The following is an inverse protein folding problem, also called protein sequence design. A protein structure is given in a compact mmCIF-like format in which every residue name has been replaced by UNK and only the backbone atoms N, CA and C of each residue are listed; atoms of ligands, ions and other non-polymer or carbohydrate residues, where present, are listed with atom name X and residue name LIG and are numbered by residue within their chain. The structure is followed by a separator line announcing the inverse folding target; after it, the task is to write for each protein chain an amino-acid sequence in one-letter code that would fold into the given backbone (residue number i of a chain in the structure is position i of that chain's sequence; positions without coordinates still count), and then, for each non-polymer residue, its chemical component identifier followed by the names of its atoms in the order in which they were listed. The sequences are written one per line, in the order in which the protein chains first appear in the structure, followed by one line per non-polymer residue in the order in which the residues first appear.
data_IF_827590296701
#
_entry.id   IF_827590296701
#
_cell.length_a   1.000
_cell.length_b   1.000
_cell.length_c   1.000
_cell.angle_alpha   90.00
_cell.angle_beta   90.00
_cell.angle_gamma   90.00
#
_symmetry.space_group_name_H-M   'P 1'
#
loop_
_entity.id
_entity.type
_entity.pdbx_description
1 polymer ?
#
# COMPACT_ATOMS: atom_id res chain seq x y z
N UNK A 1 3.66 5.44 -33.55
CA UNK A 1 2.96 5.28 -31.53
C UNK A 1 1.64 3.67 -32.47
N UNK A 2 1.70 2.64 -32.12
CA UNK A 2 0.32 2.45 -32.12
C UNK A 2 -0.34 2.09 -31.42
N UNK A 3 -2.27 2.11 -32.21
CA UNK A 3 -2.66 2.86 -31.05
C UNK A 3 -2.77 1.77 -30.56
N UNK A 4 -2.91 1.51 -28.54
CA UNK A 4 -3.39 0.25 -27.65
C UNK A 4 -4.72 0.22 -28.04
N UNK A 5 -5.32 -0.99 -28.61
CA UNK A 5 -6.30 -1.52 -28.97
C UNK A 5 -7.63 -1.25 -27.72
N UNK A 6 -8.37 -1.14 -27.99
CA UNK A 6 -9.49 -0.58 -27.59
C UNK A 6 -10.57 -2.47 -27.02
N UNK A 7 -9.74 -3.29 -27.11
CA UNK A 7 -10.52 -4.66 -27.14
C UNK A 7 -10.50 -5.54 -25.99
N UNK A 8 -10.07 -4.90 -24.54
CA UNK A 8 -10.55 -5.89 -23.55
C UNK A 8 -10.63 -5.20 -22.43
N UNK A 9 -12.10 -5.37 -22.59
CA UNK A 9 -13.38 -4.80 -21.22
C UNK A 9 -13.29 -5.71 -20.11
N UNK A 10 -11.89 -6.16 -19.88
CA UNK A 10 -11.95 -7.06 -18.41
C UNK A 10 -10.57 -7.02 -17.58
N UNK A 11 -10.47 -7.10 -15.83
CA UNK A 11 -8.89 -7.09 -15.28
C UNK A 11 -7.61 -6.87 -15.54
N UNK A 12 -7.69 -7.45 -16.96
CA UNK A 12 -6.43 -8.05 -17.81
C UNK A 12 -6.05 -7.01 -18.73
N UNK A 13 -7.12 -5.92 -19.41
CA UNK A 13 -6.84 -5.30 -20.13
C UNK A 13 -6.44 -4.04 -19.13
N UNK A 14 -6.95 -3.76 -18.28
CA UNK A 14 -6.50 -2.60 -17.50
C UNK A 14 -5.03 -3.27 -16.96
N UNK A 15 -4.92 -4.44 -16.30
CA UNK A 15 -3.31 -4.26 -15.69
C UNK A 15 -2.53 -3.71 -17.17
N UNK A 16 -2.51 -4.66 -17.81
CA UNK A 16 -1.97 -4.28 -19.74
C UNK A 16 -1.79 -3.04 -20.01
N UNK A 17 -2.95 -1.87 -19.36
CA UNK A 17 -2.64 -0.26 -19.42
C UNK A 17 -2.14 0.34 -18.31
N UNK A 18 -2.15 -0.27 -17.27
CA UNK A 18 -1.34 0.19 -16.00
C UNK A 18 0.07 -0.37 -15.94
N UNK A 19 0.52 -0.97 -16.88
CA UNK A 19 1.85 -1.54 -17.26
C UNK A 19 2.43 -0.82 -17.94
N UNK A 20 1.46 -0.73 -19.31
CA UNK A 20 2.06 0.32 -20.27
C UNK A 20 2.87 1.68 -20.18
N UNK A 21 1.25 1.86 -19.74
CA UNK A 21 1.65 3.94 -18.56
C UNK A 21 2.39 3.44 -17.77
N UNK A 22 3.05 3.06 -16.75
CA UNK A 22 3.96 2.68 -15.95
C UNK A 22 5.60 2.57 -16.58
N UNK A 23 5.39 1.88 -17.65
CA UNK A 23 6.96 1.74 -18.52
C UNK A 23 6.99 3.48 -19.12
N UNK A 24 6.02 3.55 -19.57
CA UNK A 24 6.10 4.93 -20.49
C UNK A 24 6.32 6.13 -19.52
N UNK A 25 6.07 6.41 -17.82
CA UNK A 25 6.72 6.71 -17.09
C UNK A 25 7.96 7.03 -16.36
N UNK A 26 8.34 5.30 -16.32
CA UNK A 26 9.75 4.73 -15.91
C UNK A 26 10.52 5.19 -16.94
N UNK A 27 10.37 5.41 -18.37
CA UNK A 27 11.55 5.33 -19.58
C UNK A 27 11.67 7.06 -19.02
N UNK A 28 10.97 7.89 -18.73
CA UNK A 28 10.60 9.65 -19.28
C UNK A 28 11.62 10.19 -17.68
N UNK A 29 11.56 9.09 -16.45
CA UNK A 29 11.98 9.69 -15.28
C UNK A 29 12.17 8.57 -14.39
N UNK A 30 12.90 7.62 -14.69
CA UNK A 30 13.85 6.48 -14.38
C UNK A 30 14.22 6.35 -12.61
N UNK A 31 15.20 7.47 -12.98
CA UNK A 31 16.34 7.75 -11.28
C UNK A 31 15.13 8.07 -10.42
N UNK A 32 14.13 9.49 -10.38
CA UNK A 32 13.58 10.26 -9.89
C UNK A 32 12.31 9.34 -9.30
N UNK A 33 12.15 8.11 -10.18
CA UNK A 33 10.81 7.51 -9.39
C UNK A 33 11.36 6.82 -8.82
N UNK A 34 12.22 5.67 -8.93
CA UNK A 34 12.98 4.62 -8.57
C UNK A 34 13.15 5.58 -6.92
N UNK A 35 13.85 6.68 -6.68
CA UNK A 35 14.46 7.15 -5.30
C UNK A 35 12.79 7.42 -4.89
N UNK A 36 12.03 8.22 -5.37
CA UNK A 36 10.74 8.46 -4.89
C UNK A 36 9.98 7.33 -4.02
N UNK A 37 10.36 6.19 -5.19
CA UNK A 37 9.39 4.99 -4.24
C UNK A 37 10.35 4.62 -3.24
N UNK A 38 11.92 4.51 -3.26
CA UNK A 38 12.93 3.74 -1.94
C UNK A 38 12.25 4.85 -0.94
N UNK A 39 12.63 6.14 -1.05
CA UNK A 39 12.11 6.81 -0.20
C UNK A 39 10.70 6.49 0.67
N UNK A 40 10.13 6.46 -0.02
CA UNK A 40 8.63 6.34 0.48
C UNK A 40 8.26 4.39 1.08
N UNK A 41 9.14 3.73 0.43
CA UNK A 41 9.44 2.50 0.97
C UNK A 41 10.07 2.39 2.65
N UNK A 42 11.17 3.20 2.43
CA UNK A 42 11.90 3.49 3.79
C UNK A 42 11.07 4.13 4.57
N UNK A 43 10.01 5.44 4.52
CA UNK A 43 9.43 5.86 4.97
C UNK A 43 8.42 4.97 5.88
N UNK A 44 7.66 3.78 4.75
CA UNK A 44 6.86 3.45 5.75
C UNK A 44 7.34 2.16 6.56
N UNK A 45 8.12 1.93 6.58
CA UNK A 45 9.17 1.34 7.64
C UNK A 45 9.64 1.98 8.75
N UNK A 46 10.19 3.22 8.25
CA UNK A 46 9.96 3.70 9.80
C UNK A 46 9.26 4.23 10.54
N UNK A 47 7.55 4.41 9.63
CA UNK A 47 6.67 4.80 10.34
C UNK A 47 6.13 3.51 11.16
N UNK A 48 6.33 2.14 10.62
CA UNK A 48 6.13 1.02 11.00
C UNK A 48 7.15 0.45 12.48
N UNK A 49 8.29 0.64 12.48
CA UNK A 49 9.51 0.96 13.53
C UNK A 49 9.08 1.85 14.52
N UNK A 50 8.27 3.43 14.13
CA UNK A 50 7.78 4.27 15.03
C UNK A 50 6.55 3.67 16.28
N UNK A 51 5.87 2.97 15.43
CA UNK A 51 4.67 2.50 16.31
C UNK A 51 5.36 1.24 16.50
N UNK A 52 6.02 -0.09 16.88
CA UNK A 52 6.81 -0.86 17.19
C UNK A 52 7.52 -0.65 18.49
N UNK A 53 7.88 0.36 18.74
CA UNK A 53 9.09 0.51 19.96
C UNK A 53 8.27 0.89 21.35
N UNK A 54 7.24 2.18 21.03
CA UNK A 54 6.03 2.43 22.19
C UNK A 54 5.85 1.28 22.71
N UNK A 55 5.06 0.08 21.52
CA UNK A 55 4.93 -0.82 21.92
C UNK A 55 5.81 -1.98 22.82
N UNK A 56 6.73 -1.83 22.38
CA UNK A 56 7.97 -2.38 23.61
C UNK A 56 8.18 -1.72 24.95
N UNK A 57 8.39 -0.62 24.65
CA UNK A 57 8.16 0.32 26.09
C UNK A 57 7.07 0.10 26.75
N UNK A 58 5.75 0.02 26.55
CA UNK A 58 4.62 -0.28 27.14
C UNK A 58 5.00 -2.00 27.82
N UNK A 59 5.24 -2.94 26.73
CA UNK A 59 5.51 -4.53 27.47
C UNK A 59 6.64 -4.29 28.64
N UNK A 60 7.39 -3.59 28.62
CA UNK A 60 8.66 -3.41 29.21
C UNK A 60 7.89 -2.76 30.63
N UNK A 61 7.35 -1.50 30.72
CA UNK A 61 6.74 -0.55 31.83
C UNK A 61 5.90 -1.67 32.61
N UNK A 62 5.16 -3.03 31.98
CA UNK A 62 3.84 -3.68 32.61
C UNK A 62 4.59 -4.92 32.92
N UNK A 63 5.82 -5.07 32.30
CA UNK A 63 6.49 -6.61 32.91
C UNK A 63 7.26 -6.17 34.28
N UNK A 64 6.71 -7.10 35.29
CA UNK A 64 7.85 -7.27 36.82
C UNK A 64 9.16 -7.22 36.63
N UNK A 65 9.39 -8.28 35.16
CA UNK A 65 10.85 -9.08 35.31
C UNK A 65 11.22 -8.74 33.93
N UNK A 66 12.34 -8.29 33.46
CA UNK A 66 13.03 -8.43 32.50
C UNK A 66 12.25 -9.01 31.41
N UNK A 67 11.59 -9.38 29.80
CA UNK A 67 11.81 -10.26 29.27
C UNK A 67 12.74 -11.10 28.45
N UNK A 68 12.71 -12.21 28.28
CA UNK A 68 14.07 -12.68 28.33
C UNK A 68 14.78 -12.69 26.70
N UNK A 69 13.74 -11.92 25.95
CA UNK A 69 14.66 -11.10 24.67
C UNK A 69 14.98 -9.80 25.11
N UNK A 70 15.39 -9.16 25.89
CA UNK A 70 15.94 -8.26 26.73
C UNK A 70 17.12 -8.51 27.92
N UNK A 71 17.32 -9.34 28.34
CA UNK A 71 18.00 -10.23 29.45
C UNK A 71 19.38 -9.58 29.12
N UNK A 72 20.15 -9.93 28.08
CA UNK A 72 21.53 -9.82 27.35
C UNK A 72 21.75 -7.96 27.35
N UNK A 73 20.62 -6.95 27.13
CA UNK A 73 21.34 -5.85 27.28
C UNK A 73 20.60 -4.75 28.13
N UNK A 74 19.88 -5.58 29.18
CA UNK A 74 19.05 -4.44 30.16
C UNK A 74 19.61 -5.10 31.40
N UNK A 75 19.72 -4.11 32.74
CA UNK A 75 19.91 -4.76 33.57
C UNK A 75 18.61 -4.08 34.07
N UNK A 76 18.34 -4.33 35.36
CA UNK A 76 16.95 -3.90 35.96
C UNK A 76 17.07 -2.49 36.66
N UNK A 77 18.61 -2.25 36.98
CA UNK A 77 19.20 -0.97 37.45
C UNK A 77 18.93 0.41 36.31
N UNK A 78 18.80 -0.30 34.79
CA UNK A 78 19.36 0.46 34.36
C UNK A 78 18.14 0.89 33.04
N UNK A 79 17.20 0.25 33.51
CA UNK A 79 15.61 -0.14 33.10
C UNK A 79 15.37 1.45 32.66
N UNK A 80 15.22 2.16 33.61
CA UNK A 80 14.26 3.64 33.36
C UNK A 80 15.23 4.35 31.72
N UNK A 81 16.66 4.17 32.35
CA UNK A 81 17.35 4.66 30.99
C UNK A 81 16.83 4.41 29.55
N UNK A 82 16.98 3.21 29.64
CA UNK A 82 16.46 2.50 28.22
C UNK A 82 14.96 2.98 27.77
N UNK A 83 14.00 3.23 28.43
CA UNK A 83 12.94 3.80 28.66
C UNK A 83 12.94 4.36 27.43
N UNK A 84 13.60 5.26 28.76
CA UNK A 84 13.58 7.01 28.11
C UNK A 84 14.70 7.22 27.14
N UNK A 85 15.67 6.29 26.25
CA UNK A 85 16.33 6.16 25.41
C UNK A 85 15.33 5.80 24.21
N UNK A 86 14.74 4.40 24.36
CA UNK A 86 13.67 4.05 23.54
C UNK A 86 12.61 5.34 22.99
N UNK A 87 11.97 5.94 23.96
CA UNK A 87 10.78 7.16 24.19
C UNK A 87 12.03 8.11 22.89
N UNK A 88 13.12 8.89 23.21
CA UNK A 88 13.56 9.28 22.29
C UNK A 88 13.65 8.95 20.74
N UNK A 89 14.12 7.63 20.95
CA UNK A 89 14.70 7.21 19.62
C UNK A 89 12.78 6.74 18.75
N UNK A 90 11.89 6.82 19.17
CA UNK A 90 10.53 6.38 18.50
C UNK A 90 10.13 8.13 17.97
N UNK A 91 10.67 8.94 18.85
CA UNK A 91 10.60 10.54 18.32
C UNK A 91 11.46 10.85 17.14
N UNK A 92 12.43 10.37 17.18
CA UNK A 92 13.19 10.40 16.05
C UNK A 92 12.96 9.75 14.85
N UNK A 93 12.96 8.48 15.03
CA UNK A 93 12.39 7.46 13.59
C UNK A 93 10.62 8.44 13.11
N UNK A 94 10.14 8.52 13.61
CA UNK A 94 8.69 9.14 13.55
C UNK A 94 9.22 10.39 12.17
N UNK A 95 9.77 11.27 13.42
CA UNK A 95 10.31 12.55 12.45
C UNK A 95 11.14 12.21 11.26
N UNK A 96 11.92 11.00 11.15
CA UNK A 96 12.39 10.65 10.08
C UNK A 96 11.39 10.26 8.83
N UNK A 97 10.51 9.70 9.18
CA UNK A 97 9.36 9.06 8.90
C UNK A 97 9.04 10.33 7.91
N UNK A 98 8.51 11.39 8.53
CA UNK A 98 7.64 12.27 8.06
C UNK A 98 8.38 13.20 6.76
N UNK A 99 10.44 12.96 7.36
CA UNK A 99 10.94 14.02 6.73
C UNK A 99 11.04 12.96 5.25
N UNK A 100 11.05 11.93 5.63
CA UNK A 100 10.93 10.96 4.28
C UNK A 100 9.77 11.11 3.27
N UNK A 101 8.70 11.30 3.79
CA UNK A 101 7.16 11.23 3.12
C UNK A 101 6.88 12.54 2.61
N UNK A 102 7.73 13.42 3.29
CA UNK A 102 7.85 14.81 2.18
C UNK A 102 8.52 14.54 1.11
N UNK A 103 10.16 14.20 1.51
CA UNK A 103 11.14 14.24 0.52
C UNK A 103 10.49 13.21 -0.99
N UNK A 104 9.57 12.61 -0.78
CA UNK A 104 8.82 11.91 -1.13
C UNK A 104 8.05 12.60 -2.20
N UNK A 105 7.33 12.73 -1.86
CA UNK A 105 6.23 14.06 -2.46
C UNK A 105 6.94 15.19 -3.60
N UNK A 106 8.09 15.59 -2.66
CA UNK A 106 9.22 16.47 -3.63
C UNK A 106 9.89 15.71 -4.84
N UNK A 107 10.19 14.78 -4.98
CA UNK A 107 11.04 13.88 -6.02
C UNK A 107 9.79 13.35 -7.06
N UNK A 108 8.40 13.04 -6.23
CA UNK A 108 7.26 12.93 -7.55
C UNK A 108 6.81 14.15 -8.28
N UNK A 109 6.74 15.04 -7.52
CA UNK A 109 6.78 16.75 -8.11
C UNK A 109 7.60 16.74 -9.13
N UNK A 110 9.32 16.57 -9.44
CA UNK A 110 9.96 16.46 -10.13
C UNK A 110 10.31 15.60 -11.18
N UNK A 111 9.39 14.50 -10.87
CA UNK A 111 9.47 13.18 -11.43
C UNK A 111 8.34 14.00 -12.97
N UNK A 112 7.15 14.72 -12.42
CA UNK A 112 6.37 15.33 -13.25
C UNK A 112 6.78 16.32 -13.74
N UNK A 113 7.75 17.17 -13.37
CA UNK A 113 8.09 18.50 -14.16
C UNK A 113 9.15 17.54 -15.68
N UNK A 114 10.30 16.64 -15.07
CA UNK A 114 10.74 15.81 -16.20
C UNK A 114 10.11 14.97 -17.21
N UNK A 115 8.97 14.65 -16.88
CA UNK A 115 8.14 13.53 -17.30
C UNK A 115 7.32 14.77 -18.73
N UNK A 116 6.98 16.04 -18.23
CA UNK A 116 6.35 16.74 -18.80
C UNK A 116 7.69 17.91 -19.83
N UNK A 117 8.61 17.83 -19.60
CA UNK A 117 9.79 18.23 -20.24
C UNK A 117 10.07 17.09 -21.59
N UNK A 118 10.31 15.83 -21.24
CA UNK A 118 10.66 14.83 -21.82
C UNK A 118 9.57 14.47 -23.44
N UNK A 119 8.34 14.70 -22.71
CA UNK A 119 6.94 14.66 -23.93
C UNK A 119 6.54 16.17 -24.77
N UNK A 120 7.16 17.28 -24.07
CA UNK A 120 6.88 18.60 -24.66
C UNK A 120 5.96 19.48 -24.37
N UNK A 121 6.01 20.33 -24.24
CA UNK A 121 5.07 21.18 -23.41
C UNK A 121 3.81 21.27 -24.61
N UNK A 122 3.55 20.95 -25.79
CA UNK A 122 1.99 20.65 -26.09
C UNK A 122 0.89 19.18 -25.24
N UNK A 123 1.76 18.46 -24.50
CA UNK A 123 1.58 17.49 -23.98
C UNK A 123 0.61 17.84 -22.77
N UNK A 124 0.19 18.64 -22.24
CA UNK A 124 -0.03 19.53 -21.03
C UNK A 124 -0.08 21.23 -20.97
N UNK A 125 -0.25 21.71 -21.82
CA UNK A 125 -0.75 23.36 -22.02
C UNK A 125 -1.18 23.69 -21.06
N UNK A 126 -2.03 22.98 -20.51
CA UNK A 126 -2.73 23.95 -19.19
C UNK A 126 -2.42 23.31 -17.81
N UNK A 127 -2.67 24.77 -16.77
CA UNK A 127 -2.84 24.01 -15.30
C UNK A 127 -3.34 23.25 -14.67
N UNK A 128 -4.69 22.91 -15.40
CA UNK A 128 -4.80 21.80 -14.82
C UNK A 128 -4.78 20.07 -15.68
N UNK A 129 -4.25 20.32 -16.51
CA UNK A 129 -3.88 18.75 -17.03
C UNK A 129 -2.48 18.76 -16.79
N UNK A 130 -1.72 19.68 -16.23
CA UNK A 130 -0.52 19.62 -15.33
C UNK A 130 -0.89 18.66 -14.17
N UNK A 131 -1.67 19.81 -13.45
CA UNK A 131 -2.36 18.34 -12.19
C UNK A 131 -2.82 17.15 -12.07
N UNK A 132 -3.62 17.18 -13.54
CA UNK A 132 -3.46 15.39 -13.81
C UNK A 132 -2.73 14.85 -14.45
N UNK A 133 -1.62 15.05 -15.13
CA UNK A 133 -0.02 13.97 -15.01
C UNK A 133 0.15 14.28 -13.53
N UNK A 134 0.48 15.22 -12.65
CA UNK A 134 1.12 15.06 -11.62
C UNK A 134 0.10 13.78 -10.38
N UNK A 135 -1.03 14.12 -10.60
CA UNK A 135 -1.78 13.03 -10.16
C UNK A 135 -1.79 11.56 -10.69
N UNK A 136 -1.43 11.44 -11.51
CA UNK A 136 -1.64 9.68 -12.35
C UNK A 136 -0.35 9.50 -11.99
N UNK A 137 0.98 10.67 -12.11
CA UNK A 137 2.33 10.12 -11.82
C UNK A 137 2.60 9.48 -10.00
N UNK A 138 1.57 10.57 -9.13
CA UNK A 138 1.69 10.18 -7.69
C UNK A 138 0.84 8.82 -7.35
N UNK A 139 -0.47 8.31 -8.21
CA UNK A 139 -0.98 7.43 -8.10
C UNK A 139 -0.15 6.20 -8.81
N UNK A 140 0.27 6.41 -9.46
CA UNK A 140 1.40 5.28 -10.24
C UNK A 140 2.72 5.03 -9.24
N UNK A 141 3.23 6.01 -8.64
CA UNK A 141 4.61 5.71 -7.43
C UNK A 141 3.89 4.67 -6.56
N UNK A 142 2.64 5.47 -6.01
CA UNK A 142 1.61 5.06 -4.75
C UNK A 142 1.60 3.26 -5.32
N UNK A 143 0.91 2.85 -6.24
CA UNK A 143 1.06 1.79 -6.70
C UNK A 143 2.18 0.62 -6.60
N UNK A 144 3.01 1.42 -7.01
CA UNK A 144 4.67 0.23 -6.94
C UNK A 144 5.08 0.35 -5.79
N UNK A 145 4.62 1.22 -4.95
CA UNK A 145 4.97 0.97 -3.53
C UNK A 145 4.11 0.04 -2.93
N UNK A 146 3.13 0.45 -3.03
CA UNK A 146 2.07 -1.10 -2.46
C UNK A 146 2.64 -2.13 -2.62
N UNK A 147 2.86 -2.45 -3.77
CA UNK A 147 3.48 -3.80 -4.31
C UNK A 147 4.80 -4.08 -4.01
N UNK A 148 5.66 -3.20 -3.65
CA UNK A 148 6.85 -3.73 -3.26
C UNK A 148 6.46 -3.81 -1.49
N UNK A 149 5.56 -3.42 -1.17
CA UNK A 149 5.22 -3.82 0.36
C UNK A 149 4.77 -5.25 0.75
N UNK A 150 4.10 -4.87 -0.29
CA UNK A 150 3.53 -6.45 -0.46
C UNK A 150 4.20 -7.48 -0.41
N UNK A 151 5.18 -7.69 -1.38
CA UNK A 151 5.98 -8.48 -1.85
C UNK A 151 7.17 -8.88 -0.94
N UNK A 152 7.47 -7.61 0.40
CA UNK A 152 8.29 -7.80 1.23
C UNK A 152 7.54 -8.37 2.69
N UNK A 153 6.35 -8.09 2.56
CA UNK A 153 5.03 -8.89 3.70
C UNK A 153 5.27 -10.63 3.23
N UNK A 154 4.77 -10.95 1.78
CA UNK A 154 4.87 -12.01 1.70
C UNK A 154 6.47 -12.41 1.64
N UNK A 155 7.38 -12.65 1.52
CA UNK A 155 8.46 -13.06 1.74
C UNK A 155 8.86 -12.93 3.46
N UNK A 156 8.43 -11.76 4.04
CA UNK A 156 8.58 -11.95 5.72
C UNK A 156 7.54 -13.33 6.25
N UNK A 157 6.35 -13.51 5.45
CA UNK A 157 5.36 -14.20 6.00
C UNK A 157 5.81 -15.54 5.63
N UNK A 158 6.56 -15.95 4.58
CA UNK A 158 7.11 -16.98 3.76
C UNK A 158 8.14 -17.37 4.54
N UNK A 159 8.66 -16.63 5.32
CA UNK A 159 10.37 -16.74 6.42
C UNK A 159 9.56 -17.58 7.81
N UNK A 160 8.55 -16.98 8.73
CA UNK A 160 8.40 -16.84 9.94
C UNK A 160 7.20 -18.02 9.79
N UNK A 161 6.15 -17.64 8.99
CA UNK A 161 4.84 -18.72 9.26
C UNK A 161 4.33 -19.13 7.67
N UNK A 162 4.57 -20.24 6.89
CA UNK A 162 4.27 -20.16 5.45
C UNK A 162 2.73 -20.71 5.63
N UNK A 163 2.39 -21.44 6.66
CA UNK A 163 1.17 -21.69 6.72
C UNK A 163 0.27 -20.18 7.06
N UNK A 164 0.49 -19.97 7.92
CA UNK A 164 -0.16 -18.38 7.76
C UNK A 164 -0.31 -17.31 6.63
N UNK A 165 0.93 -17.27 5.66
CA UNK A 165 0.69 -17.15 4.75
C UNK A 165 -0.53 -17.44 3.45
N UNK A 166 -0.43 -18.79 3.80
CA UNK A 166 -1.56 -19.47 2.76
C UNK A 166 -2.92 -19.17 2.94
N UNK A 167 -3.41 -18.85 4.42
CA UNK A 167 -4.21 -19.11 5.03
C UNK A 167 -4.98 -17.28 4.81
N UNK A 168 -3.98 -16.15 4.62
CA UNK A 168 -3.81 -14.75 4.58
C UNK A 168 -4.11 -14.64 3.13
N UNK A 169 -3.44 -15.65 2.11
CA UNK A 169 -3.83 -15.78 1.19
C UNK A 169 -5.14 -16.14 0.46
N UNK A 170 -6.16 -17.38 0.92
CA UNK A 170 -7.12 -17.48 0.71
C UNK A 170 -8.09 -16.31 1.46
N UNK A 171 -8.33 -16.13 2.02
CA UNK A 171 -8.82 -14.58 2.66
C UNK A 171 -9.09 -13.54 1.77
N UNK A 172 -7.09 -12.99 1.38
CA UNK A 172 -7.58 -12.08 0.36
C UNK A 172 -8.03 -12.74 -0.98
N UNK A 173 -7.90 -13.87 -1.36
CA UNK A 173 -8.75 -14.24 -2.88
C UNK A 173 -10.44 -14.30 -2.67
N UNK A 174 -10.94 -14.98 -1.45
CA UNK A 174 -12.56 -15.26 -1.37
C UNK A 174 -12.90 -12.97 -1.22
N UNK A 175 -12.30 -12.98 -0.57
CA UNK A 175 -12.81 -11.44 -0.51
C UNK A 175 -12.05 -10.32 -1.76
N UNK A 176 -11.46 -10.91 -2.82
CA UNK A 176 -11.44 -10.44 -4.69
C UNK A 176 -12.64 -11.23 -4.78
N UNK A 177 -12.67 -12.41 -5.16
CA UNK A 177 -13.68 -13.04 -5.88
C UNK A 177 -15.14 -12.65 -5.19
N UNK A 178 -15.43 -12.37 -4.21
CA UNK A 178 -16.83 -11.91 -3.57
C UNK A 178 -16.57 -10.35 -4.09
N UNK A 179 -15.58 -9.68 -4.27
CA UNK A 179 -15.79 -8.08 -5.06
C UNK A 179 -16.06 -8.39 -6.53
N UNK A 180 -15.42 -8.89 -7.06
CA UNK A 180 -15.74 -9.01 -8.44
C UNK A 180 -16.93 -9.86 -8.78
N UNK A 181 -17.30 -10.79 -7.86
CA UNK A 181 -18.84 -11.14 -8.00
C UNK A 181 -20.11 -10.16 -8.01
N UNK A 182 -19.94 -9.21 -6.79
CA UNK A 182 -20.58 -8.51 -6.57
C UNK A 182 -20.41 -6.92 -7.57
N UNK A 183 -19.70 -6.96 -7.96
CA UNK A 183 -19.71 -5.82 -9.12
C UNK A 183 -20.20 -6.68 -10.55
N UNK A 184 -20.81 -7.92 -10.92
CA UNK A 184 -20.58 -8.41 -12.00
C UNK A 184 -22.21 -8.58 -12.49
N UNK A 185 -22.73 -8.77 -10.86
CA UNK A 185 -24.46 -9.03 -10.54
C UNK A 185 -24.85 -7.78 -9.93
N UNK A 186 -25.51 -6.56 -10.69
CA UNK A 186 -26.32 -5.41 -10.52
C UNK A 186 -27.12 -5.53 -9.69
N UNK A 187 -27.74 -6.05 -10.49
CA UNK A 187 -29.52 -6.46 -10.10
C UNK A 187 -30.03 -7.60 -9.45
N UNK A 188 -29.25 -8.60 -8.84
CA UNK A 188 -29.43 -9.22 -7.58
C UNK A 188 -30.04 -8.65 -6.58
N UNK A 189 -31.31 -8.62 -5.78
CA UNK A 189 -31.77 -8.47 -4.82
C UNK A 189 -30.72 -7.89 -3.55
N UNK A 190 -29.53 -8.49 -3.36
CA UNK A 190 -28.28 -8.33 -2.62
C UNK A 190 -27.85 -6.65 -2.70
N UNK A 191 -28.56 -5.59 -3.39
CA UNK A 191 -27.80 -4.57 -3.39
C UNK A 191 -27.60 -3.79 -2.38
N UNK A 192 -27.18 -4.58 -1.04
CA UNK A 192 -27.25 -4.45 0.31
C UNK A 192 -26.37 -3.75 0.75
N UNK A 193 -25.00 -4.07 0.29
CA UNK A 193 -23.63 -2.98 0.85
C UNK A 193 -22.38 -3.01 -0.07
N UNK A 194 -21.84 -4.65 -0.38
CA UNK A 194 -20.53 -4.29 -0.99
C UNK A 194 -20.36 -3.44 -2.22
N UNK A 195 -21.78 -4.23 -2.93
CA UNK A 195 -21.13 -3.56 -4.71
C UNK A 195 -21.51 -1.56 -4.29
N UNK A 196 -22.67 -1.28 -3.85
CA UNK A 196 -22.56 0.59 -3.69
C UNK A 196 -21.27 0.55 -2.74
N UNK A 197 -20.68 0.11 -1.61
CA UNK A 197 -19.62 0.96 -0.78
C UNK A 197 -18.62 0.70 -1.54
N UNK A 198 -18.18 -0.08 -2.54
CA UNK A 198 -16.73 -0.26 -3.33
C UNK A 198 -17.23 1.06 -4.61
N UNK A 199 -18.34 0.80 -5.01
CA UNK A 199 -18.63 2.04 -6.20
C UNK A 199 -19.02 3.40 -5.43
N UNK A 200 -18.94 3.80 -4.19
CA UNK A 200 -19.28 5.14 -3.73
C UNK A 200 -17.90 5.12 -3.30
N UNK A 201 -17.43 4.83 -2.12
CA UNK A 201 -15.98 4.82 -1.30
C UNK A 201 -15.25 3.95 -1.72
N UNK A 202 -14.22 3.47 -2.40
CA UNK A 202 -13.82 2.47 -2.86
C UNK A 202 -12.63 1.84 -1.57
N UNK A 203 -11.87 3.46 -1.39
CA UNK A 203 -10.93 4.00 -0.16
C UNK A 203 -11.45 3.11 1.07
N UNK A 204 -12.75 3.14 1.76
CA UNK A 204 -13.57 3.26 2.69
C UNK A 204 -14.10 1.40 2.85
N UNK A 205 -14.36 1.23 1.98
CA UNK A 205 -14.69 -0.31 1.50
C UNK A 205 -13.37 -1.52 1.94
N UNK A 206 -12.10 -0.88 1.12
CA UNK A 206 -11.16 -2.00 1.05
C UNK A 206 -10.64 -1.66 2.74
N UNK A 207 -10.56 -0.36 3.18
CA UNK A 207 -10.05 -0.45 4.31
C UNK A 207 -10.89 -0.99 5.71
N UNK A 208 -12.34 -1.45 5.15
CA UNK A 208 -13.52 -2.00 6.37
C UNK A 208 -12.82 -3.69 6.35
N UNK A 209 -12.84 -4.12 4.95
CA UNK A 209 -12.38 -5.54 4.64
C UNK A 209 -10.95 -6.00 5.54
N UNK A 210 -9.07 -4.71 5.31
CA UNK A 210 -8.72 -4.37 5.58
C UNK A 210 -8.52 -4.71 7.53
N UNK A 211 -9.70 -4.40 7.82
CA UNK A 211 -10.15 -4.32 9.11
C UNK A 211 -10.39 -5.93 9.95
N UNK A 212 -11.50 -5.90 8.54
CA UNK A 212 -12.16 -7.34 9.39
C UNK A 212 -10.93 -8.43 8.97
N UNK A 213 -10.30 -8.62 7.99
CA UNK A 213 -9.20 -9.55 7.86
C UNK A 213 -7.77 -9.41 8.94
N UNK A 214 -7.86 -8.27 9.45
CA UNK A 214 -7.23 -7.97 10.72
C UNK A 214 -7.47 -8.49 11.89
N UNK A 215 -8.61 -8.51 12.20
CA UNK A 215 -9.68 -9.44 13.24
C UNK A 215 -9.54 -11.04 12.78
N UNK A 216 -9.57 -11.28 11.89
CA UNK A 216 -9.83 -12.79 11.87
C UNK A 216 -8.31 -13.42 11.70
N UNK A 217 -7.35 -12.65 11.12
CA UNK A 217 -5.64 -13.17 11.45
C UNK A 217 -5.62 -13.09 13.02
N UNK A 218 -6.02 -12.08 13.67
CA UNK A 218 -6.25 -11.87 15.30
C UNK A 218 -6.83 -13.21 16.31
N UNK A 219 -7.50 -13.58 15.80
CA UNK A 219 -8.63 -14.87 16.19
C UNK A 219 -7.71 -16.33 15.61
N UNK A 220 -7.38 -16.36 14.58
CA UNK A 220 -6.48 -17.49 14.11
C UNK A 220 -5.18 -17.69 14.69
N UNK A 221 -4.92 -16.46 14.95
CA UNK A 221 -3.46 -16.59 16.15
C UNK A 221 -3.59 -17.26 17.25
N UNK A 222 -4.91 -16.66 18.07
CA UNK A 222 -5.57 -16.70 19.29
C UNK A 222 -5.61 -18.45 19.34
N UNK A 223 -6.36 -18.74 18.10
CA UNK A 223 -6.33 -20.58 18.42
C UNK A 223 -5.48 -21.28 17.74
N UNK A 224 -4.33 -20.99 17.40
CA UNK A 224 -2.98 -21.72 16.75
C UNK A 224 -2.61 -21.38 18.26
N UNK A 225 -2.41 -20.23 18.61
CA UNK A 225 -1.93 -20.27 20.35
C UNK A 225 -1.99 -21.26 20.86
N UNK A 226 -3.52 -21.63 21.15
CA UNK A 226 -4.55 -22.26 22.05
C UNK A 226 -4.18 -24.18 22.08
N UNK A 227 -4.16 -24.23 20.17
CA UNK A 227 -4.01 -25.50 20.23
C UNK A 227 -2.58 -26.24 19.92
N UNK A 228 -1.34 -25.45 19.84
CA UNK A 228 -0.46 -25.96 19.50
C UNK A 228 0.21 -25.11 20.81
N UNK A 229 0.56 -24.11 21.50
CA UNK A 229 0.81 -24.04 23.08
C UNK A 229 2.33 -23.66 22.26
N UNK A 230 2.73 -23.38 21.28
CA UNK A 230 4.21 -23.34 20.35
C UNK A 230 4.38 -21.55 20.24
N UNK A 231 3.72 -20.80 20.25
CA UNK A 231 3.57 -19.73 19.41
C UNK A 231 4.69 -18.90 20.28
N UNK A 232 6.14 -18.80 19.98
CA UNK A 232 6.72 -17.57 20.59
C UNK A 232 6.03 -16.17 20.57
N UNK A 233 5.76 -15.92 21.77
CA UNK A 233 4.93 -14.05 21.40
C UNK A 233 5.53 -13.18 20.07
N UNK A 234 6.61 -13.20 20.28
CA UNK A 234 7.29 -12.06 19.74
C UNK A 234 7.13 -12.64 17.68
N UNK A 235 7.02 -13.40 17.98
CA UNK A 235 6.73 -14.30 16.58
C UNK A 235 5.63 -14.22 16.18
N UNK A 236 3.97 -14.13 16.73
CA UNK A 236 2.99 -13.90 16.75
C UNK A 236 2.44 -12.67 16.87
N UNK A 237 3.29 -11.73 17.23
CA UNK A 237 2.91 -10.22 17.11
C UNK A 237 3.67 -9.66 15.71
N UNK A 238 4.48 -10.61 15.41
CA UNK A 238 5.46 -10.05 13.99
C UNK A 238 4.60 -10.36 12.67
N UNK A 239 3.38 -11.55 13.06
CA UNK A 239 3.21 -12.29 12.04
C UNK A 239 2.28 -11.39 12.12
N UNK A 240 1.39 -10.89 13.02
CA UNK A 240 -0.01 -10.31 13.12
C UNK A 240 0.45 -8.16 12.18
N UNK A 241 1.76 -8.31 12.60
CA UNK A 241 1.73 -6.84 11.90
C UNK A 241 1.98 -6.74 10.54
N UNK A 242 3.03 -7.93 9.94
CA UNK A 242 3.09 -8.31 8.60
C UNK A 242 1.53 -8.51 7.78
N UNK A 243 0.63 -9.42 8.61
CA UNK A 243 -0.80 -9.40 7.68
C UNK A 243 -0.85 -8.04 8.02
N UNK A 244 -1.56 -7.45 9.28
CA UNK A 244 -1.89 -6.00 8.80
C UNK A 244 -1.48 -5.21 7.76
N UNK A 245 -0.24 -5.00 7.61
CA UNK A 245 0.42 -4.38 6.88
C UNK A 245 -0.10 -4.96 5.46
N UNK A 246 0.12 -6.33 5.20
CA UNK A 246 -0.47 -6.82 3.77
C UNK A 246 -1.42 -6.57 3.49
N UNK A 247 -2.55 -6.58 4.32
CA UNK A 247 -3.88 -6.16 3.93
C UNK A 247 -4.33 -4.64 3.76
N UNK A 248 -3.57 -3.88 4.18
CA UNK A 248 -3.53 -2.54 4.32
C UNK A 248 -3.36 -1.87 3.02
N UNK A 249 -1.71 -2.84 2.51
CA UNK A 249 -1.22 -2.39 1.13
C UNK A 249 -2.09 -2.92 0.05
N UNK A 250 -2.38 -4.17 0.01
CA UNK A 250 -3.79 -4.27 -0.66
C UNK A 250 -4.49 -3.54 -1.38
N UNK A 251 -5.48 -3.35 0.10
CA UNK A 251 -6.68 -2.51 -0.26
C UNK A 251 -6.33 -0.78 -0.48
N UNK A 252 -4.71 -0.34 0.05
CA UNK A 252 -4.67 0.56 -1.00
C UNK A 252 -4.43 0.74 -2.42
N UNK A 253 -3.36 -0.29 -2.78
CA UNK A 253 -3.03 -0.55 -4.14
C UNK A 253 -4.86 -1.05 -5.02
N UNK A 254 -5.45 -1.43 -4.47
CA UNK A 254 -7.16 -1.82 -4.87
C UNK A 254 -7.72 -0.83 -5.31
N UNK A 255 -7.79 0.17 -4.07
CA UNK A 255 -8.24 1.20 -4.38
C UNK A 255 -7.84 2.49 -5.37
N UNK A 256 -6.49 2.70 -5.19
CA UNK A 256 -5.39 3.41 -6.39
C UNK A 256 -6.10 3.13 -7.56
N UNK A 257 -5.94 1.56 -7.84
CA UNK A 257 -6.79 1.01 -9.13
C UNK A 257 -8.19 1.34 -10.15
N UNK A 258 -8.80 1.35 -9.24
CA UNK A 258 -9.68 1.69 -9.43
C UNK A 258 -10.55 3.48 -9.36
N UNK A 259 -9.70 4.00 -8.96
CA UNK A 259 -9.19 5.64 -8.67
C UNK A 259 -8.61 5.46 -10.47
N UNK A 260 -7.72 4.96 -11.10
CA UNK A 260 -6.61 5.23 -12.26
C UNK A 260 -7.48 4.78 -12.86
N UNK A 261 -8.46 3.72 -12.46
CA UNK A 261 -9.40 3.15 -13.70
C UNK A 261 -10.51 4.41 -14.03
N UNK A 262 -11.20 5.10 -12.87
CA UNK A 262 -12.19 6.51 -13.14
C UNK A 262 -11.19 7.26 -13.61
N UNK A 263 -10.39 7.77 -14.09
CA UNK A 263 -9.52 8.79 -14.75
C UNK A 263 -8.94 8.69 -16.05
N UNK A 264 -9.14 7.17 -16.34
CA UNK A 264 -8.66 6.25 -17.65
C UNK A 264 -8.99 7.16 -18.79
N UNK A 265 -10.66 7.46 -19.17
CA UNK A 265 -10.59 8.05 -20.34
C UNK A 265 -10.25 9.49 -20.37
N UNK A 266 -10.06 9.97 -19.15
CA UNK A 266 -9.61 11.78 -19.08
C UNK A 266 -8.00 11.40 -19.31
N UNK A 267 -7.09 10.52 -19.04
CA UNK A 267 -5.85 10.48 -19.17
C UNK A 267 -5.45 9.46 -20.68
N UNK A 268 -6.72 9.01 -21.40
CA UNK A 268 -6.30 8.73 -22.79
C UNK A 268 -6.08 9.74 -23.39
N UNK A 269 -7.13 10.11 -23.34
CA UNK A 269 -7.63 11.55 -24.04
C UNK A 269 -6.29 12.48 -23.91
N UNK A 270 -5.72 12.64 -22.99
CA UNK A 270 -4.53 13.44 -23.01
C UNK A 270 -3.26 12.36 -23.17
N UNK A 271 -3.07 11.56 -23.47
CA UNK A 271 -2.23 11.07 -23.80
C UNK A 271 -2.13 10.93 -25.48
N UNK A 272 -3.21 10.88 -25.74
CA UNK A 272 -3.48 11.33 -27.64
C UNK A 272 -4.30 11.94 -28.13
N UNK A 273 -3.58 12.85 -28.40
CA UNK A 273 -4.24 14.37 -29.07
C UNK A 273 -5.26 14.23 -30.02
N UNK A 274 -5.50 13.07 -30.54
CA UNK A 274 -6.56 12.50 -31.69
C UNK A 274 -8.04 12.35 -31.08
N UNK A 275 -8.00 12.57 -29.55
CA UNK A 275 -9.06 11.98 -29.33
C UNK A 275 -9.83 13.32 -28.70
N UNK A 276 -9.34 14.42 -29.05
CA UNK A 276 -9.10 16.13 -28.71
C UNK A 276 -10.22 16.36 -30.04
N UNK A 277 -10.65 15.87 -31.29
CA UNK A 277 -10.61 16.11 -32.16
C UNK A 277 -12.53 15.59 -32.84
N UNK A 278 -12.67 14.63 -31.66
CA UNK A 278 -13.79 14.10 -32.05
C UNK A 278 -15.02 14.10 -31.20
N UNK A 279 -14.77 15.37 -29.96
CA UNK A 279 -15.91 15.22 -29.06
C UNK A 279 -15.72 16.94 -28.64
N UNK A 280 -16.21 17.73 -29.86
CA UNK A 280 -16.95 19.32 -30.25
C UNK A 280 -17.75 18.40 -31.20
N UNK A 281 -18.72 18.26 -31.01
CA UNK A 281 -19.93 18.78 -31.74
C UNK A 281 -20.21 20.29 -31.69
#
# INVERSE_FOLDING_TARGET
MRPVSQKHSGAVGLAAWVAGLSRLIWIAAPGKLFVAILTRVLAQFAQLFSFFIPIKIIILMGSAHIPSYFSGVMTIENRDTWIAGMAMLTLLVYVTAILLNLLSGRLESHATRQFLQVRGPAFAPDKEQRGRVRRMIVLLTRIHVAGVILLLCVIGLLILNPWMLLVLGVLLLTQLALTLWSARHPDARWRGWPGRAALGSPDRYFQMLAALDFMAVFGLLLAEYWVTGRSEMLTAILILLLGRRLFQSAAKAASRTVLLQRERVKLECLLNPDCGAREMP
#
